data_IF_861680822282
#
_entry.id   IF_861680822282
#
_cell.length_a   1.000
_cell.length_b   1.000
_cell.length_c   1.000
_cell.angle_alpha   90.00
_cell.angle_beta   90.00
_cell.angle_gamma   90.00
#
_symmetry.space_group_name_H-M   'P 1'
#
loop_
_entity.id
_entity.type
_entity.pdbx_description
1 polymer ?
#
# COMPACT_ATOMS: atom_id res chain seq x y z
N UNK A 1 16.59 -17.29 0.89
CA UNK A 1 15.71 -17.61 -0.15
C UNK A 1 14.21 -17.45 0.17
N UNK A 2 13.58 -18.14 0.98
CA UNK A 2 11.81 -18.02 1.64
C UNK A 2 12.01 -16.39 1.94
N UNK A 3 12.61 -15.43 3.16
CA UNK A 3 12.38 -14.65 3.11
C UNK A 3 12.04 -13.49 2.19
N UNK A 4 13.26 -14.03 1.10
CA UNK A 4 12.89 -12.88 0.08
C UNK A 4 11.76 -12.84 -0.89
N UNK A 5 11.58 -14.67 -1.29
CA UNK A 5 10.55 -15.11 -2.07
C UNK A 5 8.88 -14.33 -1.10
N UNK A 6 8.59 -14.67 0.39
CA UNK A 6 7.68 -14.08 1.09
C UNK A 6 7.44 -12.55 0.53
N UNK A 7 8.47 -12.07 1.02
CA UNK A 7 8.58 -10.05 0.33
C UNK A 7 8.19 -9.56 -0.92
N UNK A 8 8.73 -10.32 -1.78
CA UNK A 8 8.42 -10.28 -3.27
C UNK A 8 6.72 -10.45 -3.60
N UNK A 9 6.25 -11.58 -2.58
CA UNK A 9 4.67 -11.94 -2.49
C UNK A 9 4.17 -10.95 -2.06
N UNK A 10 4.02 -10.49 -0.97
CA UNK A 10 3.18 -9.26 -0.31
C UNK A 10 3.63 -8.19 -1.15
N UNK A 11 5.06 -7.70 -1.52
CA UNK A 11 4.99 -6.34 -2.38
C UNK A 11 4.15 -7.08 -3.92
N UNK A 12 4.23 -7.91 -4.48
CA UNK A 12 3.53 -7.87 -5.63
C UNK A 12 1.65 -7.75 -5.01
N UNK A 13 1.45 -8.12 -4.27
CA UNK A 13 0.23 -8.56 -3.17
C UNK A 13 -0.37 -6.89 -3.07
N UNK A 14 0.48 -5.85 -3.02
CA UNK A 14 0.47 -5.03 -2.35
C UNK A 14 -0.12 -4.13 -3.36
N UNK A 15 0.62 -4.50 -4.78
CA UNK A 15 0.39 -3.89 -6.11
C UNK A 15 -0.94 -4.03 -6.53
N UNK A 16 -1.49 -5.47 -6.70
CA UNK A 16 -2.51 -5.86 -6.85
C UNK A 16 -3.77 -5.82 -6.70
N UNK A 17 -3.77 -5.23 -5.02
CA UNK A 17 -4.48 -4.77 -4.26
C UNK A 17 -4.67 -3.12 -4.73
N UNK A 18 -3.69 -2.43 -4.58
CA UNK A 18 -3.50 -1.20 -5.34
C UNK A 18 -4.27 -0.86 -6.70
N UNK A 19 -4.21 -1.82 -7.61
CA UNK A 19 -5.40 -1.79 -8.88
C UNK A 19 -6.62 -2.16 -8.58
N UNK A 20 -7.26 -2.88 -7.75
CA UNK A 20 -7.89 -3.58 -7.33
C UNK A 20 -8.95 -2.12 -6.33
N UNK A 21 -8.05 -1.59 -5.87
CA UNK A 21 -8.87 -0.73 -4.62
C UNK A 21 -8.97 0.90 -6.10
N UNK A 22 -8.03 0.75 -6.87
CA UNK A 22 -8.48 1.47 -8.68
C UNK A 22 -9.64 1.28 -8.98
N UNK A 23 -9.81 0.25 -9.45
CA UNK A 23 -10.92 0.05 -9.97
C UNK A 23 -12.35 -0.24 -9.19
N UNK A 24 -12.32 -0.16 -7.63
CA UNK A 24 -13.48 0.46 -6.82
C UNK A 24 -13.57 1.53 -6.76
N UNK A 25 -13.23 2.68 -7.44
CA UNK A 25 -13.70 4.18 -7.72
C UNK A 25 -14.08 4.04 -8.89
N UNK A 26 -14.02 3.62 -10.00
CA UNK A 26 -14.17 3.49 -11.10
C UNK A 26 -15.82 2.81 -10.94
N UNK A 27 -16.32 1.67 -9.95
CA UNK A 27 -17.22 1.10 -9.88
C UNK A 27 -17.94 0.98 -8.81
N UNK A 28 -17.50 2.70 -8.22
CA UNK A 28 -18.16 3.41 -7.14
C UNK A 28 -18.31 2.34 -5.38
N UNK A 29 -17.31 1.31 -5.41
CA UNK A 29 -18.08 0.51 -4.45
C UNK A 29 -16.98 1.00 -2.79
N UNK A 30 -18.40 1.91 -2.02
CA UNK A 30 -18.03 2.36 -1.22
C UNK A 30 -17.60 1.63 -0.15
N UNK A 31 -18.15 0.28 0.11
CA UNK A 31 -17.74 -0.45 1.16
C UNK A 31 -16.74 -1.17 1.00
N UNK A 32 -16.03 -1.53 -0.75
CA UNK A 32 -15.21 -2.78 -0.85
C UNK A 32 -13.86 -1.79 -0.56
N UNK A 33 -14.40 -0.14 -0.88
CA UNK A 33 -13.22 1.08 -1.05
C UNK A 33 -12.85 0.76 0.40
N UNK A 34 -13.18 1.16 1.28
CA UNK A 34 -12.83 1.17 2.86
C UNK A 34 -11.74 0.19 3.29
N UNK A 35 -12.61 -1.23 3.11
CA UNK A 35 -11.78 -2.38 3.45
C UNK A 35 -10.83 -2.43 2.44
N UNK A 36 -10.72 -2.60 0.71
CA UNK A 36 -9.37 -2.48 0.24
C UNK A 36 -8.47 -1.32 0.30
N UNK A 37 -8.77 -0.21 1.10
CA UNK A 37 -7.81 0.92 1.40
C UNK A 37 -6.97 0.64 2.74
N UNK A 38 -7.97 -0.16 3.72
CA UNK A 38 -6.67 -0.49 5.16
C UNK A 38 -6.22 -1.33 5.03
N UNK A 39 -6.17 -2.55 4.02
CA UNK A 39 -5.39 -3.83 2.99
C UNK A 39 -4.35 -3.59 2.30
N UNK A 40 -4.58 -2.46 1.33
CA UNK A 40 -2.91 -1.82 0.59
C UNK A 40 -2.03 -1.02 1.48
N UNK A 41 -2.97 -0.30 2.26
CA UNK A 41 -1.78 0.40 3.45
C UNK A 41 -1.11 -0.89 4.31
N UNK A 42 -1.85 -1.94 4.58
CA UNK A 42 -0.93 -2.52 5.49
C UNK A 42 -0.59 -3.74 4.82
N UNK A 43 -0.83 -3.71 3.96
CA UNK A 43 0.26 -4.77 2.76
C UNK A 43 1.97 -4.25 2.45
N UNK A 44 1.27 -2.85 1.89
CA UNK A 44 2.53 -1.83 1.52
C UNK A 44 3.31 -1.43 2.99
N UNK A 45 3.08 -1.29 3.78
CA UNK A 45 3.57 -0.77 4.58
C UNK A 45 4.78 -2.24 5.52
N UNK A 46 4.16 -3.28 5.58
CA UNK A 46 4.46 -4.56 5.76
C UNK A 46 5.72 -4.67 4.85
N UNK A 47 5.22 -4.38 3.29
CA UNK A 47 6.29 -4.69 2.31
C UNK A 47 7.26 -4.07 2.41
N UNK A 48 7.18 -2.61 3.08
CA UNK A 48 8.36 -1.56 3.53
C UNK A 48 8.99 -1.91 4.28
N UNK A 49 8.78 -2.71 5.88
CA UNK A 49 9.22 -3.10 6.78
C UNK A 49 9.97 -4.19 6.33
N UNK A 50 9.61 -5.50 5.73
CA UNK A 50 10.56 -6.28 5.20
C UNK A 50 11.23 -6.09 4.21
N UNK A 51 11.13 -5.03 3.40
CA UNK A 51 12.22 -4.55 2.41
C UNK A 51 13.63 -3.68 3.22
N UNK A 52 13.21 -3.01 4.14
CA UNK A 52 14.49 -2.70 5.08
C UNK A 52 15.04 -3.52 5.73
N UNK A 53 14.24 -4.55 6.34
CA UNK A 53 14.90 -5.86 6.55
C UNK A 53 15.81 -6.33 5.83
N UNK A 54 15.46 -7.05 4.76
CA UNK A 54 16.14 -7.68 3.95
C UNK A 54 17.82 -6.72 2.97
N UNK A 55 17.31 -5.37 2.85
CA UNK A 55 18.42 -4.76 2.57
C UNK A 55 19.73 -4.85 3.65
N UNK A 56 19.11 -4.62 4.84
CA UNK A 56 19.83 -4.56 6.35
C UNK A 56 20.97 -5.89 6.09
N UNK A 57 19.65 -6.81 6.15
CA UNK A 57 20.58 -8.09 5.70
C UNK A 57 21.30 -8.47 5.19
N UNK A 58 21.59 -7.97 3.70
CA UNK A 58 22.16 -7.96 2.59
C UNK A 58 23.36 -6.98 2.67
N UNK A 59 23.72 -6.18 4.02
CA UNK A 59 24.62 -5.55 3.80
C UNK A 59 24.59 -3.66 2.68
N UNK A 60 23.32 -4.06 2.44
CA UNK A 60 23.16 -2.60 1.41
C UNK A 60 23.41 -3.06 0.13
N UNK A 61 22.81 -3.76 -1.01
CA UNK A 61 23.54 -3.58 -2.08
C UNK A 61 23.71 -2.73 -3.01
N UNK A 62 24.29 -1.19 -2.33
CA UNK A 62 25.03 -0.09 -2.60
C UNK A 62 25.55 0.05 -3.68
N UNK A 63 25.16 -0.41 -5.25
CA UNK A 63 26.44 -0.44 -6.17
C UNK A 63 26.11 1.08 -6.32
N UNK A 64 26.70 1.92 -6.05
CA UNK A 64 26.30 3.54 -5.97
C UNK A 64 25.21 3.57 -6.88
N UNK A 65 24.05 3.06 -5.99
CA UNK A 65 22.69 3.50 -7.21
C UNK A 65 21.67 3.28 -6.07
N UNK A 66 21.63 4.40 -5.18
CA UNK A 66 21.22 4.42 -3.40
C UNK A 66 20.06 4.83 -3.87
N UNK A 67 19.82 5.90 -4.92
CA UNK A 67 18.30 6.42 -5.02
C UNK A 67 17.28 5.48 -5.97
N UNK A 68 17.78 4.34 -6.88
CA UNK A 68 17.06 3.69 -7.70
C UNK A 68 16.68 2.51 -6.78
N UNK A 69 17.71 2.13 -5.75
CA UNK A 69 18.14 0.43 -5.15
C UNK A 69 17.34 0.72 -4.03
N UNK A 70 17.30 1.55 -2.98
CA UNK A 70 16.77 2.15 -1.75
C UNK A 70 15.89 3.12 -1.40
N UNK A 71 15.96 4.32 -1.95
CA UNK A 71 14.64 5.68 -2.17
C UNK A 71 13.63 5.69 -2.97
N UNK A 72 13.90 4.72 -4.32
CA UNK A 72 12.65 4.58 -4.92
C UNK A 72 11.26 3.15 -4.88
N UNK A 73 12.12 2.16 -4.30
CA UNK A 73 11.60 0.85 -3.55
C UNK A 73 10.42 1.62 -2.33
N UNK A 74 11.01 2.38 -1.72
CA UNK A 74 10.51 3.22 -0.47
C UNK A 74 9.55 4.48 -0.36
N UNK A 75 9.80 5.18 -1.84
CA UNK A 75 8.69 5.90 -2.04
C UNK A 75 7.50 4.93 -2.61
N UNK A 76 7.40 4.35 -3.28
CA UNK A 76 6.70 3.70 -3.78
C UNK A 76 5.79 3.03 -3.01
N UNK A 77 6.05 2.09 -1.97
CA UNK A 77 5.46 1.80 -0.72
C UNK A 77 4.57 3.24 0.11
N UNK A 78 4.84 3.97 0.49
CA UNK A 78 5.22 4.79 1.21
C UNK A 78 3.63 6.12 0.14
N UNK A 79 4.06 6.19 -0.91
CA UNK A 79 2.94 6.55 -1.61
C UNK A 79 1.59 5.66 -1.48
N UNK A 80 1.84 4.27 -1.49
CA UNK A 80 0.83 3.16 -1.71
C UNK A 80 0.08 2.87 -0.17
N UNK A 81 0.78 3.18 0.83
CA UNK A 81 0.29 3.75 1.90
C UNK A 81 -0.49 5.03 2.12
N UNK A 82 0.25 6.10 2.06
CA UNK A 82 -0.81 7.58 1.98
C UNK A 82 -2.03 7.67 1.23
N UNK A 83 -2.18 6.97 -0.05
CA UNK A 83 -3.07 7.12 -0.93
C UNK A 83 -3.97 5.68 -0.26
N UNK A 84 -3.94 4.84 0.27
CA UNK A 84 -4.60 3.85 0.75
C UNK A 84 -5.52 4.63 2.30
N UNK A 85 -4.78 5.79 3.02
CA UNK A 85 -5.29 6.13 4.22
C UNK A 85 -6.04 7.25 3.74
N UNK A 86 -5.61 7.88 3.21
CA UNK A 86 -6.54 9.00 2.76
C UNK A 86 -8.01 8.34 1.36
N UNK A 87 -7.43 7.32 0.93
CA UNK A 87 -8.84 7.01 0.29
C UNK A 87 -9.75 6.53 1.60
N UNK A 88 -9.61 5.98 2.78
CA UNK A 88 -10.26 5.11 3.65
C UNK A 88 -10.67 6.37 4.56
N UNK A 89 -9.99 7.55 4.89
CA UNK A 89 -10.51 8.65 5.56
C UNK A 89 -11.79 9.26 4.67
N UNK A 90 -11.41 9.82 3.16
CA UNK A 90 -12.59 10.27 2.78
C UNK A 90 -13.41 9.67 2.23
N UNK A 91 -13.62 7.89 2.00
CA UNK A 91 -14.96 7.20 1.94
C UNK A 91 -15.69 6.98 3.07
N UNK A 92 -14.84 7.03 4.25
CA UNK A 92 -15.58 7.13 5.67
C UNK A 92 -16.47 8.55 5.86
N UNK A 93 -15.62 9.57 5.63
CA UNK A 93 -16.47 11.11 6.00
C UNK A 93 -17.47 11.08 4.84
N UNK A 94 -17.85 10.50 4.02
CA UNK A 94 -18.54 10.47 2.50
C UNK A 94 -19.70 9.79 3.15
N UNK A 95 -19.57 8.30 3.81
CA UNK A 95 -20.47 7.79 3.96
C UNK A 95 -21.17 8.34 5.26
N UNK A 96 -20.35 8.83 6.21
CA UNK A 96 -20.97 9.25 7.41
C UNK A 96 -21.91 10.80 7.23
N UNK A 97 -21.34 11.52 5.74
CA UNK A 97 -22.15 13.03 5.76
C UNK A 97 -23.50 11.80 4.66
N UNK A 98 -23.41 10.93 3.56
CA UNK A 98 -24.57 10.53 3.35
C UNK A 98 -25.61 9.66 4.20
N UNK A 99 -25.18 9.13 5.37
CA UNK A 99 -26.03 8.73 6.71
C UNK A 99 -26.51 10.09 7.12
N UNK A 100 -26.20 10.66 7.81
CA UNK A 100 -26.82 12.55 8.38
C UNK A 100 -27.64 12.79 7.31
N UNK A 101 -27.44 13.10 5.83
CA UNK A 101 -28.47 13.93 5.10
C UNK A 101 -29.65 12.86 4.89
N UNK A 102 -29.16 11.84 5.37
CA UNK A 102 -30.48 10.70 4.93
C UNK A 102 -31.67 10.52 6.11
N UNK A 103 -31.23 10.86 7.03
CA UNK A 103 -32.28 11.42 8.28
C UNK A 103 -32.74 12.51 8.41
#
# INVERSE_FOLDING_TARGET
>A
MFMVEFALGISLASGVLFLVLLTSYILNLEKAKIFLSCITSGFALLSMILFCYIQKANGNPDQGMEFQQWYFPILIYLFLIVFGVVSFITTIIKTIIKKVKSK
#
